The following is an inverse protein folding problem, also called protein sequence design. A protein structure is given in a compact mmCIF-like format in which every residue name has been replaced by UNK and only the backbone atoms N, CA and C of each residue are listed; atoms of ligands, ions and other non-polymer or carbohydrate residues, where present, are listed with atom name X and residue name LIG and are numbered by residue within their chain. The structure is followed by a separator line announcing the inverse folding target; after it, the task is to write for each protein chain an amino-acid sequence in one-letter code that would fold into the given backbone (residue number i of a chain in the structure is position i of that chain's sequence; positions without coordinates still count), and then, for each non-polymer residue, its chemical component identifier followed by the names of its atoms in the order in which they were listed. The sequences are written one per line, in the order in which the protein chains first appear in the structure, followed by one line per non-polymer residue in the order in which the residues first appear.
data_IF_346634162223
#
_entry.id   IF_346634162223
#
_cell.length_a   1.000
_cell.length_b   1.000
_cell.length_c   1.000
_cell.angle_alpha   90.00
_cell.angle_beta   90.00
_cell.angle_gamma   90.00
#
_symmetry.space_group_name_H-M   'P 1'
#
loop_
_entity.id
_entity.type
_entity.pdbx_description
1 polymer ?
#
# COMPACT_ATOMS: atom_id res chain seq x y z
N UNK A 1 28.53 -56.10 -1.57
CA UNK A 1 30.15 -56.58 -1.01
C UNK A 1 30.10 -54.61 -0.38
N UNK A 2 29.78 -54.35 0.55
CA UNK A 2 30.01 -53.26 1.60
C UNK A 2 31.73 -53.27 1.64
N UNK A 3 32.36 -51.65 1.68
CA UNK A 3 32.40 -51.26 3.18
C UNK A 3 32.11 -49.32 3.30
N UNK A 4 31.95 -49.04 4.03
CA UNK A 4 32.58 -47.82 4.33
C UNK A 4 33.40 -48.08 4.97
N UNK A 5 34.28 -46.78 6.30
CA UNK A 5 33.92 -45.67 6.26
C UNK A 5 34.97 -45.04 6.35
N UNK A 6 35.19 -43.54 6.97
CA UNK A 6 36.25 -42.58 7.24
C UNK A 6 35.49 -41.23 7.34
N UNK A 7 35.71 -40.84 9.14
CA UNK A 7 36.96 -39.84 9.89
C UNK A 7 36.47 -38.79 9.49
N UNK A 8 36.37 -37.87 10.20
CA UNK A 8 36.49 -36.91 11.18
C UNK A 8 37.33 -35.91 11.30
N UNK A 9 36.91 -34.69 11.69
CA UNK A 9 37.23 -33.76 12.39
C UNK A 9 36.94 -33.27 13.26
N UNK A 10 36.84 -33.16 14.18
CA UNK A 10 36.38 -32.42 15.93
C UNK A 10 37.58 -30.95 15.19
N UNK A 11 36.94 -29.64 15.78
CA UNK A 11 37.48 -28.03 15.90
C UNK A 11 37.43 -27.80 17.13
N UNK A 12 38.51 -27.58 18.34
CA UNK A 12 38.56 -27.79 19.28
C UNK A 12 38.27 -25.83 19.63
N UNK A 13 37.23 -25.12 20.36
CA UNK A 13 36.91 -24.24 20.93
C UNK A 13 38.49 -23.88 22.08
N UNK A 14 39.36 -22.98 21.65
CA UNK A 14 40.10 -22.03 22.64
C UNK A 14 39.26 -21.59 24.04
N UNK A 15 39.13 -21.51 24.79
CA UNK A 15 38.87 -21.13 26.07
C UNK A 15 39.90 -20.22 26.58
N UNK A 16 39.71 -18.38 25.93
CA UNK A 16 40.73 -17.88 26.30
C UNK A 16 40.48 -17.85 27.76
N UNK A 17 41.32 -17.70 28.83
CA UNK A 17 41.70 -17.50 30.25
C UNK A 17 41.64 -15.70 30.41
N UNK A 18 40.80 -15.13 31.28
CA UNK A 18 41.37 -13.82 32.15
C UNK A 18 42.24 -14.28 32.57
N UNK A 19 43.80 -13.22 32.97
CA UNK A 19 44.10 -13.31 34.33
C UNK A 19 43.79 -12.32 35.04
N UNK A 20 43.46 -12.29 36.52
CA UNK A 20 43.19 -11.17 37.56
C UNK A 20 44.26 -10.69 37.99
N UNK A 21 44.21 -9.39 38.05
CA UNK A 21 45.29 -8.59 38.07
C UNK A 21 45.07 -7.73 39.67
N UNK A 22 45.75 -7.80 40.61
CA UNK A 22 45.44 -6.86 42.06
C UNK A 22 45.14 -5.41 42.30
N UNK A 23 44.79 -5.36 43.25
CA UNK A 23 44.73 -4.35 43.98
C UNK A 23 45.77 -3.40 44.29
N UNK A 24 45.24 -1.68 43.72
CA UNK A 24 46.08 -1.19 44.16
C UNK A 24 44.74 -0.11 45.02
N UNK A 25 45.24 0.47 46.17
CA UNK A 25 43.92 1.78 46.81
C UNK A 25 44.01 2.64 46.09
N UNK A 26 43.13 3.74 46.56
CA UNK A 26 42.61 4.96 45.75
C UNK A 26 43.20 5.53 46.59
N UNK A 27 44.20 6.98 45.98
CA UNK A 27 44.49 7.84 47.00
C UNK A 27 43.04 9.17 46.68
N UNK A 28 42.80 9.79 47.47
CA UNK A 28 41.84 11.02 47.50
C UNK A 28 42.00 11.99 46.52
N UNK A 29 41.37 11.86 45.87
CA UNK A 29 41.37 13.33 44.75
C UNK A 29 40.17 13.79 44.95
N UNK A 30 40.07 15.05 45.72
CA UNK A 30 38.98 16.02 45.71
C UNK A 30 37.79 16.42 44.10
N UNK A 31 36.96 15.60 44.42
CA UNK A 31 35.48 15.93 43.67
C UNK A 31 35.07 17.09 43.66
N UNK A 32 35.47 17.93 42.83
CA UNK A 32 34.85 19.65 42.71
C UNK A 32 33.53 18.92 41.62
N UNK A 33 32.67 18.93 42.35
CA UNK A 33 30.87 18.69 41.70
C UNK A 33 30.62 19.77 40.57
N UNK A 34 31.47 19.60 39.40
CA UNK A 34 30.31 20.92 38.16
C UNK A 34 29.01 20.05 38.43
N UNK A 35 27.98 21.05 38.28
CA UNK A 35 26.74 20.75 37.97
C UNK A 35 26.43 20.94 36.41
N UNK A 36 25.81 19.80 36.16
CA UNK A 36 25.73 19.75 34.49
C UNK A 36 24.94 21.07 33.62
N UNK A 37 25.28 21.36 32.92
CA UNK A 37 24.68 22.71 32.67
C UNK A 37 22.69 22.09 32.29
N UNK A 38 22.38 23.62 32.87
CA UNK A 38 20.72 23.34 32.73
C UNK A 38 20.65 23.04 30.82
N UNK A 39 19.59 22.21 30.67
CA UNK A 39 19.28 22.36 29.30
C UNK A 39 18.44 23.47 29.19
N UNK A 40 18.72 24.54 28.32
CA UNK A 40 17.68 25.51 28.02
C UNK A 40 16.32 25.24 27.46
N UNK A 41 15.00 25.29 28.33
CA UNK A 41 13.99 24.88 27.92
C UNK A 41 13.87 24.92 26.22
N UNK A 42 13.96 23.84 25.18
CA UNK A 42 13.62 24.16 23.99
C UNK A 42 11.78 24.83 24.09
N UNK A 43 12.37 26.23 23.14
CA UNK A 43 11.04 27.14 22.89
C UNK A 43 10.21 26.36 22.57
N UNK A 44 8.49 26.53 23.27
CA UNK A 44 7.52 26.35 22.54
C UNK A 44 6.32 26.02 21.27
N UNK A 45 7.09 27.24 20.57
CA UNK A 45 6.85 27.55 19.53
C UNK A 45 7.13 27.17 18.18
N UNK A 46 7.71 26.57 17.75
CA UNK A 46 8.58 26.21 16.23
C UNK A 46 7.57 24.36 15.94
N UNK A 47 6.33 24.26 16.67
CA UNK A 47 5.55 22.84 16.06
C UNK A 47 4.79 24.32 14.71
N UNK A 48 5.48 23.14 13.31
CA UNK A 48 4.76 24.11 12.52
C UNK A 48 3.60 23.48 12.57
N UNK A 49 2.28 24.01 11.97
CA UNK A 49 1.40 24.23 12.23
C UNK A 49 0.39 23.11 11.34
N UNK A 50 -0.02 22.36 12.15
CA UNK A 50 -0.50 21.09 11.75
C UNK A 50 -1.36 21.16 9.90
N UNK A 51 -0.86 20.49 9.28
CA UNK A 51 -1.49 20.54 7.90
C UNK A 51 -3.30 20.27 8.29
N UNK A 52 -3.81 20.88 7.53
CA UNK A 52 -5.47 21.07 7.92
C UNK A 52 -5.87 19.14 7.19
N UNK A 53 -6.56 18.72 7.85
CA UNK A 53 -6.99 17.83 7.82
C UNK A 53 -8.28 17.46 6.77
N UNK A 54 -8.13 16.90 5.57
CA UNK A 54 -9.21 16.54 5.05
C UNK A 54 -9.41 15.35 4.66
N UNK A 55 -11.01 14.72 4.58
CA UNK A 55 -11.21 13.07 4.58
C UNK A 55 -11.70 13.42 2.99
N UNK A 56 -11.35 12.67 2.53
CA UNK A 56 -12.18 11.97 0.92
C UNK A 56 -12.36 10.67 1.07
N UNK A 57 -13.82 10.15 0.33
CA UNK A 57 -14.17 9.36 0.17
C UNK A 57 -14.75 8.71 -1.42
N UNK A 58 -13.80 7.74 -1.66
CA UNK A 58 -14.15 7.14 -2.75
C UNK A 58 -14.67 5.56 -2.56
N UNK A 59 -15.66 4.86 -4.29
CA UNK A 59 -16.23 4.51 -4.38
C UNK A 59 -15.54 3.33 -5.58
N UNK A 60 -15.15 2.14 -5.85
CA UNK A 60 -15.13 1.29 -6.70
C UNK A 60 -15.15 -0.28 -6.88
N UNK A 61 -14.02 -0.60 -8.22
CA UNK A 61 -13.59 -1.97 -7.69
C UNK A 61 -13.73 -2.62 -9.01
N UNK A 62 -13.39 -3.96 -8.85
CA UNK A 62 -13.13 -5.23 -10.07
C UNK A 62 -14.52 -5.83 -10.55
N UNK A 63 -14.42 -5.44 -12.04
CA UNK A 63 -15.70 -6.08 -12.62
C UNK A 63 -14.90 -7.25 -13.48
N UNK A 64 -15.91 -7.97 -13.51
CA UNK A 64 -15.37 -9.42 -14.13
C UNK A 64 -16.73 -9.86 -15.48
N UNK A 65 -15.82 -10.04 -16.28
CA UNK A 65 -16.23 -9.89 -17.45
C UNK A 65 -17.68 -10.99 -17.75
N UNK A 66 -18.46 -11.16 -18.52
CA UNK A 66 -19.07 -12.21 -18.76
C UNK A 66 -19.11 -13.35 -19.02
N UNK A 67 -18.09 -13.80 -19.25
CA UNK A 67 -16.96 -15.50 -19.32
C UNK A 67 -16.69 -15.66 -17.97
N UNK A 68 -16.57 -14.84 -17.06
CA UNK A 68 -15.91 -14.90 -15.80
C UNK A 68 -14.59 -15.33 -15.57
N UNK A 69 -13.76 -14.87 -16.86
CA UNK A 69 -12.31 -15.31 -17.21
C UNK A 69 -11.21 -13.77 -17.24
N UNK A 70 -11.73 -12.47 -17.24
CA UNK A 70 -10.91 -11.49 -17.41
C UNK A 70 -11.71 -10.27 -16.33
N UNK A 71 -10.46 -9.53 -15.77
CA UNK A 71 -10.66 -8.42 -15.02
C UNK A 71 -10.77 -6.77 -15.55
N UNK A 72 -11.43 -5.86 -15.73
CA UNK A 72 -11.34 -4.69 -15.46
C UNK A 72 -10.52 -3.93 -15.32
N UNK A 73 -8.97 -3.21 -15.54
CA UNK A 73 -8.64 -2.23 -15.24
C UNK A 73 -8.43 -0.69 -16.03
N UNK A 74 -8.66 0.01 -15.20
CA UNK A 74 -8.12 1.51 -15.51
C UNK A 74 -6.46 1.96 -15.94
N UNK A 75 -6.09 2.58 -16.82
CA UNK A 75 -4.75 2.73 -16.93
C UNK A 75 -4.55 3.92 -17.26
N UNK A 76 -3.40 4.73 -16.14
CA UNK A 76 -3.64 6.02 -16.22
C UNK A 76 -2.05 6.30 -16.41
N UNK A 77 -0.94 7.26 -17.13
CA UNK A 77 0.28 7.68 -17.37
C UNK A 77 0.83 8.37 -16.51
N UNK A 78 2.01 7.40 -15.86
CA UNK A 78 2.75 8.05 -14.64
C UNK A 78 3.41 9.34 -14.79
N UNK A 79 2.87 10.38 -14.11
CA UNK A 79 3.25 11.73 -14.60
C UNK A 79 5.03 11.71 -13.90
N UNK A 80 5.31 10.79 -13.12
CA UNK A 80 6.81 10.85 -12.55
C UNK A 80 7.69 10.86 -13.42
N UNK A 81 7.86 9.97 -14.29
CA UNK A 81 8.61 9.46 -15.10
C UNK A 81 8.05 10.04 -16.38
N UNK A 82 8.51 11.26 -16.61
CA UNK A 82 8.51 11.57 -18.39
C UNK A 82 9.06 11.10 -19.21
N UNK A 83 9.87 10.28 -18.92
CA UNK A 83 10.77 9.85 -20.20
C UNK A 83 10.67 8.73 -20.05
N UNK A 84 9.18 7.75 -19.75
CA UNK A 84 8.34 6.67 -20.23
C UNK A 84 7.48 6.82 -20.43
N UNK A 85 6.44 6.27 -21.23
CA UNK A 85 5.11 6.43 -21.06
C UNK A 85 4.59 5.07 -20.50
N UNK A 86 4.86 4.85 -19.19
CA UNK A 86 3.95 3.79 -18.74
C UNK A 86 2.96 4.05 -17.82
N UNK A 87 2.16 3.17 -18.12
CA UNK A 87 0.72 2.96 -17.70
C UNK A 87 0.50 2.22 -16.19
N UNK A 88 0.06 2.87 -15.38
CA UNK A 88 -0.01 2.52 -14.10
C UNK A 88 -1.79 1.94 -14.12
N UNK A 89 -1.87 0.62 -13.95
CA UNK A 89 -2.90 -0.08 -13.85
C UNK A 89 -3.55 0.04 -12.49
N UNK A 90 -5.11 0.31 -12.40
CA UNK A 90 -5.64 0.11 -10.60
C UNK A 90 -7.46 -0.27 -11.10
N UNK A 91 -8.23 -0.23 -10.14
CA UNK A 91 -9.12 -0.44 -10.35
C UNK A 91 -9.76 0.41 -10.54
N UNK A 92 -11.11 0.67 -11.50
CA UNK A 92 -11.79 1.64 -11.75
C UNK A 92 -12.55 2.34 -9.92
N UNK A 93 -12.43 3.62 -10.03
CA UNK A 93 -13.15 4.17 -8.62
C UNK A 93 -12.90 5.69 -8.89
N UNK A 94 -13.74 6.31 -8.28
CA UNK A 94 -13.98 7.60 -8.18
C UNK A 94 -14.75 8.27 -6.63
N UNK A 95 -14.76 9.76 -6.56
CA UNK A 95 -15.40 9.82 -5.34
C UNK A 95 -17.23 9.90 -5.11
N UNK A 96 -17.51 9.72 -4.05
CA UNK A 96 -18.76 9.70 -4.07
C UNK A 96 -19.08 10.86 -3.64
N UNK A 97 -20.63 11.43 -4.04
CA UNK A 97 -21.00 12.27 -4.82
C UNK A 97 -22.20 12.88 -3.42
N UNK A 98 -22.51 13.70 -3.22
CA UNK A 98 -23.13 14.46 -1.92
C UNK A 98 -24.56 13.47 -2.62
N UNK A 99 -24.84 12.60 -1.60
CA UNK A 99 -26.35 12.10 -1.53
C UNK A 99 -26.15 10.81 -2.28
N UNK A 100 -25.22 9.77 -2.70
CA UNK A 100 -24.80 8.76 -3.17
C UNK A 100 -24.80 7.95 -1.95
N UNK A 101 -25.16 7.08 -1.97
CA UNK A 101 -23.97 5.48 -0.85
C UNK A 101 -22.91 5.23 -2.05
N UNK A 102 -22.14 4.00 -1.42
CA UNK A 102 -20.89 3.95 -2.16
C UNK A 102 -21.53 2.72 -2.72
N UNK A 103 -22.46 1.96 -3.09
CA UNK A 103 -22.89 1.32 -3.65
C UNK A 103 -23.44 1.99 -5.50
N UNK A 104 -23.74 2.87 -5.18
CA UNK A 104 -24.38 4.15 -6.30
C UNK A 104 -23.18 4.56 -6.74
N UNK A 105 -22.56 5.30 -5.68
CA UNK A 105 -21.25 5.64 -6.32
C UNK A 105 -19.84 4.56 -7.65
N UNK A 106 -19.89 3.97 -6.40
CA UNK A 106 -19.15 2.12 -7.48
C UNK A 106 -19.89 2.02 -8.95
N UNK A 107 -21.25 2.03 -8.75
CA UNK A 107 -21.69 1.92 -9.77
C UNK A 107 -21.67 2.82 -11.04
N UNK A 108 -21.77 4.38 -10.99
CA UNK A 108 -21.45 5.14 -11.48
C UNK A 108 -20.17 5.63 -12.15
N UNK A 109 -19.04 5.51 -11.49
CA UNK A 109 -17.63 5.76 -11.59
C UNK A 109 -17.02 4.26 -12.98
N UNK A 110 -17.46 3.18 -12.39
CA UNK A 110 -17.13 1.87 -12.95
C UNK A 110 -17.95 2.62 -14.38
N UNK A 111 -18.77 3.07 -14.79
CA UNK A 111 -19.41 3.07 -16.00
C UNK A 111 -18.91 4.42 -16.77
N UNK A 112 -18.49 5.72 -16.12
CA UNK A 112 -17.95 6.34 -16.37
C UNK A 112 -16.31 6.56 -16.71
N UNK A 113 -15.72 6.13 -16.32
CA UNK A 113 -14.33 5.25 -16.57
C UNK A 113 -14.25 4.71 -17.71
N UNK A 114 -15.02 3.47 -17.44
CA UNK A 114 -14.67 2.26 -18.35
C UNK A 114 -16.03 1.99 -19.54
N UNK A 115 -16.76 3.05 -19.54
CA UNK A 115 -18.02 2.38 -20.49
C UNK A 115 -18.88 1.35 -20.27
N UNK A 116 -18.10 0.45 -19.00
CA UNK A 116 -18.95 -0.69 -19.10
C UNK A 116 -20.23 -0.99 -18.28
N UNK A 117 -21.32 -1.17 -17.90
CA UNK A 117 -22.54 -1.32 -17.23
C UNK A 117 -22.15 -2.57 -16.11
N UNK A 118 -22.42 -2.61 -14.91
CA UNK A 118 -21.94 -3.46 -14.18
C UNK A 118 -23.29 -3.92 -13.41
N UNK A 119 -22.73 -4.74 -12.37
CA UNK A 119 -23.77 -5.30 -11.13
C UNK A 119 -22.54 -5.45 -9.86
N UNK A 120 -23.11 -5.30 -8.63
CA UNK A 120 -22.36 -5.47 -7.61
C UNK A 120 -22.80 -7.21 -7.75
N UNK A 121 -21.23 -7.94 -7.16
CA UNK A 121 -21.46 -8.82 -6.77
C UNK A 121 -21.40 -9.26 -5.07
N UNK A 122 -20.36 -8.92 -4.59
CA UNK A 122 -19.97 -8.54 -3.34
C UNK A 122 -19.17 -7.48 -2.98
N UNK A 123 -19.47 -6.98 -1.72
CA UNK A 123 -17.97 -6.01 -1.15
C UNK A 123 -16.65 -6.82 -1.47
N UNK A 124 -15.39 -6.31 -1.69
CA UNK A 124 -14.46 -6.70 -1.89
C UNK A 124 -13.58 -6.28 0.21
N UNK A 125 -14.22 -5.23 0.33
CA UNK A 125 -13.32 -4.69 1.78
C UNK A 125 -12.97 -2.94 1.01
N UNK A 126 -12.27 -1.99 2.24
CA UNK A 126 -11.89 -0.92 2.79
C UNK A 126 -10.67 -0.74 2.66
N UNK A 127 -10.21 0.55 1.86
CA UNK A 127 -8.71 0.53 1.63
C UNK A 127 -8.62 2.03 2.50
N UNK A 128 -8.16 2.31 3.08
CA UNK A 128 -7.55 3.45 3.95
C UNK A 128 -6.06 4.00 3.83
N UNK A 129 -5.71 4.89 3.41
CA UNK A 129 -4.55 5.44 3.20
C UNK A 129 -4.48 7.41 3.66
N UNK A 130 -3.13 7.38 4.02
CA UNK A 130 -2.59 9.03 3.98
C UNK A 130 -1.84 9.17 3.40
N UNK A 131 -2.04 10.90 2.89
CA UNK A 131 -0.99 11.11 1.95
C UNK A 131 -1.22 13.27 2.09
N UNK A 132 0.01 13.23 1.38
CA UNK A 132 0.06 15.10 1.78
C UNK A 132 0.00 15.36 0.38
N UNK A 133 -1.15 16.56 0.01
CA UNK A 133 -1.27 16.91 -1.41
C UNK A 133 -1.60 18.35 -1.17
N UNK A 134 -1.31 19.69 -1.80
CA UNK A 134 -1.36 20.56 -1.93
C UNK A 134 -1.53 21.78 -0.35
N UNK A 135 -0.58 20.68 0.56
CA UNK A 135 -0.36 21.06 1.84
C UNK A 135 -1.05 21.16 2.86
N UNK A 136 -2.13 19.81 2.66
CA UNK A 136 -3.42 19.22 3.39
C UNK A 136 -2.82 18.02 3.83
N UNK A 137 -3.28 16.87 5.04
CA UNK A 137 -3.11 15.89 5.00
C UNK A 137 -4.44 15.23 4.72
N UNK A 138 -4.66 14.44 3.57
CA UNK A 138 -5.68 13.82 3.06
C UNK A 138 -5.59 12.02 3.73
N UNK A 139 -6.97 12.14 4.04
CA UNK A 139 -6.89 10.61 4.70
C UNK A 139 -8.37 10.20 3.34
N UNK A 140 -7.99 9.12 2.94
CA UNK A 140 -8.79 8.46 1.85
C UNK A 140 -9.20 7.26 1.95
N UNK A 141 -10.65 6.97 1.79
CA UNK A 141 -10.93 6.00 2.25
C UNK A 141 -11.55 5.66 1.18
N UNK A 142 -11.31 4.23 0.69
CA UNK A 142 -11.94 3.43 -0.52
C UNK A 142 -12.65 2.00 -0.51
N UNK A 143 -14.39 2.12 -0.83
CA UNK A 143 -14.90 1.33 -1.09
C UNK A 143 -14.77 0.43 -2.18
N UNK A 144 -14.37 -0.96 -2.14
CA UNK A 144 -13.98 -1.99 -3.13
C UNK A 144 -15.11 -2.91 -3.24
N UNK A 145 -16.08 -3.28 -4.44
CA UNK A 145 -16.85 -4.07 -4.75
C UNK A 145 -15.96 -4.77 -5.76
N UNK A 146 -16.66 -6.00 -5.82
CA UNK A 146 -16.92 -6.85 -7.23
C UNK A 146 -18.20 -7.21 -7.59
N UNK A 147 -17.69 -6.61 -9.10
CA UNK A 147 -18.73 -6.54 -10.16
C UNK A 147 -18.61 -7.20 -11.04
N UNK A 148 -19.88 -7.85 -11.71
CA UNK A 148 -20.13 -8.57 -13.11
C UNK A 148 -20.81 -7.66 -14.03
N UNK A 149 -20.03 -7.98 -14.87
CA UNK A 149 -20.47 -7.26 -16.46
C UNK A 149 -21.75 -7.62 -16.75
N UNK A 150 -22.78 -6.67 -17.26
CA UNK A 150 -24.25 -6.95 -18.07
C UNK A 150 -24.06 -6.19 -19.10
N UNK A 151 -23.01 -5.36 -19.63
CA UNK A 151 -23.50 -5.02 -20.91
C UNK A 151 -21.98 -3.50 -20.98
N UNK A 152 -22.46 -2.71 -22.12
CA UNK A 152 -21.95 -1.59 -22.43
C UNK A 152 -20.55 -1.68 -23.65
N UNK A 153 -19.95 -0.62 -23.49
CA UNK A 153 -18.65 -1.08 -24.20
C UNK A 153 -17.95 -0.42 -24.04
N UNK A 154 -16.19 -0.95 -23.76
CA UNK A 154 -15.25 -0.10 -23.70
C UNK A 154 -14.92 1.26 -23.76
N UNK A 155 -15.32 1.94 -23.35
CA UNK A 155 -15.15 3.77 -23.18
C UNK A 155 -14.27 4.54 -22.71
N UNK A 156 -13.09 4.90 -22.62
CA UNK A 156 -12.11 5.54 -21.49
C UNK A 156 -12.38 6.89 -21.04
N UNK A 157 -13.16 7.27 -19.87
CA UNK A 157 -12.89 8.95 -19.71
C UNK A 157 -12.06 9.44 -20.41
N UNK A 158 -11.65 10.28 -20.94
CA UNK A 158 -10.37 10.64 -21.75
C UNK A 158 -9.94 11.66 -21.03
N UNK A 159 -10.55 12.64 -20.22
CA UNK A 159 -9.96 13.62 -18.95
C UNK A 159 -9.36 12.95 -17.84
N UNK A 160 -9.70 11.59 -17.22
CA UNK A 160 -9.09 11.05 -16.18
C UNK A 160 -8.91 9.41 -16.38
N UNK A 161 -8.90 8.93 -17.32
CA UNK A 161 -8.38 7.37 -17.89
C UNK A 161 -7.55 7.25 -18.98
N UNK A 162 -5.73 6.92 -19.39
CA UNK A 162 -5.55 7.32 -20.96
C UNK A 162 -6.03 5.82 -21.46
N UNK A 163 -6.48 4.67 -21.14
CA UNK A 163 -6.34 3.26 -21.01
C UNK A 163 -7.75 2.78 -20.06
N UNK A 164 -8.29 1.74 -20.93
CA UNK A 164 -8.90 0.75 -20.03
C UNK A 164 -9.29 -0.24 -20.93
N UNK A 165 -8.74 -1.77 -20.07
CA UNK A 165 -8.52 -2.98 -20.43
C UNK A 165 -8.82 -3.82 -19.88
N UNK A 166 -9.72 -5.31 -20.79
CA UNK A 166 -10.22 -6.55 -19.66
C UNK A 166 -8.28 -7.28 -19.66
N UNK A 167 -8.18 -8.19 -18.65
CA UNK A 167 -7.06 -8.55 -18.22
C UNK A 167 -7.33 -10.19 -17.60
N UNK A 168 -6.77 -11.19 -17.68
CA UNK A 168 -6.73 -12.62 -17.24
C UNK A 168 -6.87 -12.38 -15.84
N UNK A 169 -7.85 -13.04 -15.13
CA UNK A 169 -8.03 -12.61 -13.33
C UNK A 169 -6.43 -13.63 -13.00
N UNK A 170 -5.85 -14.32 -13.55
CA UNK A 170 -4.78 -14.42 -12.71
C UNK A 170 -3.54 -13.28 -13.20
N UNK A 171 -3.69 -12.86 -13.82
CA UNK A 171 -2.99 -11.50 -14.15
C UNK A 171 -3.08 -10.72 -13.27
N UNK A 172 -4.40 -10.33 -12.79
CA UNK A 172 -4.91 -9.16 -12.02
C UNK A 172 -3.54 -8.52 -11.04
N UNK A 173 -3.42 -8.79 -10.30
CA UNK A 173 -2.69 -8.39 -9.06
C UNK A 173 -1.47 -8.55 -9.91
N UNK A 174 -0.38 -9.33 -10.58
CA UNK A 174 0.28 -8.51 -10.74
C UNK A 174 0.38 -6.99 -12.13
N UNK A 175 -0.76 -6.85 -12.58
CA UNK A 175 -0.80 -5.97 -13.52
C UNK A 175 -0.93 -4.54 -12.49
N UNK A 176 -1.67 -4.72 -11.66
CA UNK A 176 -2.23 -3.35 -10.59
C UNK A 176 -1.28 -3.10 -10.19
N UNK A 177 -0.65 -1.81 -10.03
CA UNK A 177 0.00 -0.76 -9.57
C UNK A 177 0.45 -0.50 -8.15
N UNK A 178 -0.94 -0.61 -7.72
CA UNK A 178 -1.19 -0.24 -6.20
C UNK A 178 -1.23 -1.44 -5.63
N UNK A 179 0.42 -1.64 -4.23
CA UNK A 179 0.25 -2.47 -3.09
C UNK A 179 -0.85 -2.36 -2.36
N UNK A 180 -2.01 -1.51 -2.04
CA UNK A 180 -3.29 -1.74 -0.82
C UNK A 180 -4.14 -2.50 -2.26
N UNK A 181 -4.29 -1.94 -3.26
CA UNK A 181 -4.97 -2.99 -3.97
C UNK A 181 -4.66 -4.63 -4.75
N UNK A 182 -3.49 -4.78 -4.85
CA UNK A 182 -3.24 -5.98 -4.99
C UNK A 182 -3.02 -6.84 -3.44
N UNK A 183 -3.14 -6.32 -2.92
CA UNK A 183 -3.41 -6.88 -0.95
C UNK A 183 -4.88 -7.18 -0.99
N UNK A 184 -5.76 -6.71 -1.29
CA UNK A 184 -7.25 -6.44 -1.29
C UNK A 184 -7.46 -7.43 -2.13
N UNK A 185 -7.45 -7.75 -3.71
CA UNK A 185 -7.70 -9.02 -4.18
C UNK A 185 -7.17 -9.97 -3.81
N UNK A 186 -6.14 -9.85 -3.36
CA UNK A 186 -5.02 -11.12 -2.59
C UNK A 186 -6.16 -11.67 -1.66
N UNK A 187 -6.53 -11.26 -0.72
CA UNK A 187 -7.34 -11.25 0.54
C UNK A 187 -8.79 -11.77 0.11
N UNK A 188 -9.56 -11.37 -1.09
CA UNK A 188 -10.48 -11.30 -1.37
C UNK A 188 -11.13 -13.16 -1.84
N UNK A 189 -9.92 -14.12 -1.99
CA UNK A 189 -9.84 -15.19 -1.97
C UNK A 189 -10.54 -15.41 -3.66
N UNK A 190 -11.40 -16.64 -3.77
CA UNK A 190 -11.55 -16.74 -4.97
C UNK A 190 -13.06 -15.59 -5.80
N UNK A 191 -11.91 -15.23 -7.28
CA UNK A 191 -12.37 -14.01 -7.71
C UNK A 191 -13.84 -14.88 -8.80
N UNK A 192 -14.42 -15.86 -8.52
CA UNK A 192 -15.57 -16.40 -9.04
C UNK A 192 -16.51 -15.66 -8.93
N UNK A 193 -17.89 -16.08 -9.70
CA UNK A 193 -18.82 -14.94 -9.22
C UNK A 193 -19.75 -16.38 -9.30
#
# INVERSE_FOLDING_TARGET
MTPAPGAGSESTKKRRRRKRSANRAPQSQDLKTETPPLRKPIPKNDRAPFAKRVDEVSAGGLVIDFSGTQGLLIGRIDQKDSARTRLLWSLPKGHIEIGETPEEAALREVMEETGIESQIFRSLGIIDFWFMAGGKRIHKTVHHFLFREVGGLLAPQVTEVDEVAWFPLNEIIERLAYPDEKKLIARSGDLQL
#
